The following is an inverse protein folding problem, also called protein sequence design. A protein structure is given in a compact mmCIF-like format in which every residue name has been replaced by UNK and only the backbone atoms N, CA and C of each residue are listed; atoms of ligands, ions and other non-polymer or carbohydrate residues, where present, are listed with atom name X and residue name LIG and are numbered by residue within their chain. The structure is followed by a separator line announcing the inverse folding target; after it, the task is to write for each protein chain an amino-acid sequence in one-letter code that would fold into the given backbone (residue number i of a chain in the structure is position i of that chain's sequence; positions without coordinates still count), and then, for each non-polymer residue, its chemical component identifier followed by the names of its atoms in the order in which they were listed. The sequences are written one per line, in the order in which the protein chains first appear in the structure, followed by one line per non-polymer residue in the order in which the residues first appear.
data_IF_933894057997
#
_entry.id   IF_933894057997
#
_cell.length_a   1.000
_cell.length_b   1.000
_cell.length_c   1.000
_cell.angle_alpha   90.00
_cell.angle_beta   90.00
_cell.angle_gamma   90.00
#
_symmetry.space_group_name_H-M   'P 1'
#
loop_
_entity.id
_entity.type
_entity.pdbx_description
1 polymer ?
#
# COMPACT_ATOMS: atom_id res chain seq x y z
N UNK A 1 11.99 -19.87 67.51
CA UNK A 1 11.69 -19.84 66.59
C UNK A 1 11.04 -19.03 65.88
N UNK A 2 11.69 -17.93 65.06
CA UNK A 2 10.97 -16.80 64.86
C UNK A 2 9.69 -16.73 63.87
N UNK A 3 8.88 -15.83 64.16
CA UNK A 3 7.84 -15.57 62.97
C UNK A 3 8.46 -14.15 62.70
N UNK A 4 8.56 -13.65 61.85
CA UNK A 4 8.71 -12.20 61.05
C UNK A 4 7.35 -12.43 59.83
N UNK A 5 6.37 -11.77 59.65
CA UNK A 5 5.69 -11.71 58.92
C UNK A 5 4.42 -10.90 59.02
N UNK A 6 4.05 -9.48 59.57
CA UNK A 6 3.23 -8.40 59.69
C UNK A 6 4.43 -6.96 59.76
N UNK A 7 3.93 -6.27 58.67
CA UNK A 7 4.05 -5.28 58.42
C UNK A 7 2.89 -4.53 57.71
N UNK A 8 2.33 -3.57 58.47
CA UNK A 8 1.23 -3.26 58.21
C UNK A 8 1.30 -2.55 56.65
N UNK A 9 0.54 -2.43 55.74
CA UNK A 9 0.35 -1.76 54.53
C UNK A 9 -0.69 -0.52 54.94
N UNK A 10 -0.76 -0.03 56.09
CA UNK A 10 -1.14 1.73 56.42
C UNK A 10 -0.82 2.40 55.28
N UNK A 11 -1.17 1.86 54.05
CA UNK A 11 -0.79 3.52 53.25
C UNK A 11 -2.18 4.29 52.75
N UNK A 12 -2.05 5.31 53.90
CA UNK A 12 -3.35 6.56 53.63
C UNK A 12 -2.82 6.95 52.47
N UNK A 13 -3.79 6.63 51.07
CA UNK A 13 -3.59 7.64 49.77
C UNK A 13 -3.95 8.84 50.03
N UNK A 14 -2.75 9.94 50.34
CA UNK A 14 -3.24 11.59 50.12
C UNK A 14 -3.93 11.91 48.90
N UNK A 15 -5.12 12.54 49.12
CA UNK A 15 -6.11 13.66 48.64
C UNK A 15 -4.51 14.20 47.25
N UNK A 16 -3.58 14.14 47.40
CA UNK A 16 -2.67 14.91 46.14
C UNK A 16 -2.28 13.98 45.34
N UNK A 17 -1.79 12.73 45.49
CA UNK A 17 -1.98 11.15 44.63
C UNK A 17 -3.73 10.98 43.93
N UNK A 18 -4.68 10.72 44.79
CA UNK A 18 -5.74 11.28 43.74
C UNK A 18 -5.88 12.02 42.63
N UNK A 19 -5.98 13.14 43.23
CA UNK A 19 -6.12 14.39 42.49
C UNK A 19 -4.77 14.07 40.73
N UNK A 20 -3.50 13.81 41.36
CA UNK A 20 -2.83 13.67 40.32
C UNK A 20 -3.29 12.62 38.99
N UNK A 21 -3.75 11.65 39.59
CA UNK A 21 -4.29 10.36 38.91
C UNK A 21 -5.28 10.31 37.84
N UNK A 22 -6.38 11.62 39.35
CA UNK A 22 -7.61 12.20 38.08
C UNK A 22 -7.07 13.00 36.98
N UNK A 23 -6.53 13.57 37.10
CA UNK A 23 -5.79 14.63 36.35
C UNK A 23 -5.07 14.02 34.93
N UNK A 24 -4.28 12.85 35.23
CA UNK A 24 -3.37 12.18 34.25
C UNK A 24 -4.30 11.72 33.20
N UNK A 25 -5.90 11.04 34.30
CA UNK A 25 -6.45 9.84 33.47
C UNK A 25 -7.62 11.12 32.54
N UNK A 26 -7.93 12.12 32.99
CA UNK A 26 -8.15 13.33 32.06
C UNK A 26 -7.41 13.79 30.83
N UNK A 27 -6.02 13.95 31.17
CA UNK A 27 -5.23 14.06 30.11
C UNK A 27 -5.05 13.11 29.24
N UNK A 28 -5.12 11.49 29.59
CA UNK A 28 -5.70 10.58 28.91
C UNK A 28 -6.21 10.00 28.52
N UNK A 29 -7.73 10.26 28.54
CA UNK A 29 -8.74 10.36 28.35
C UNK A 29 -8.90 11.96 27.22
N UNK A 30 -8.29 12.72 27.37
CA UNK A 30 -8.20 13.82 26.10
C UNK A 30 -7.15 13.61 25.18
N UNK A 31 -6.23 12.96 25.20
CA UNK A 31 -5.11 12.24 24.33
C UNK A 31 -6.04 11.30 23.48
N UNK A 32 -6.59 10.14 24.22
CA UNK A 32 -7.74 9.45 23.32
C UNK A 32 -9.21 9.98 22.52
N UNK A 33 -9.63 10.94 22.99
CA UNK A 33 -10.63 11.86 22.28
C UNK A 33 -10.07 11.91 21.51
N UNK A 34 -8.54 12.98 21.39
CA UNK A 34 -7.67 13.24 20.44
C UNK A 34 -7.19 12.60 19.76
N UNK A 35 -7.72 11.29 19.84
CA UNK A 35 -6.40 10.52 19.17
C UNK A 35 -6.74 10.15 17.58
N UNK A 36 -5.94 9.99 16.64
CA UNK A 36 -5.90 9.44 15.56
C UNK A 36 -7.38 7.90 15.48
N UNK A 37 -7.23 7.39 16.34
CA UNK A 37 -8.23 6.22 16.46
C UNK A 37 -8.97 6.67 16.43
N UNK A 38 -9.97 7.38 16.66
CA UNK A 38 -11.10 8.15 16.83
C UNK A 38 -11.81 8.63 15.03
N UNK A 39 -11.10 8.68 14.37
CA UNK A 39 -11.73 9.54 13.10
C UNK A 39 -11.96 8.49 12.24
N UNK A 40 -12.83 9.17 11.04
CA UNK A 40 -13.13 8.10 9.92
C UNK A 40 -11.99 8.05 9.50
N UNK A 41 -11.52 6.65 8.80
CA UNK A 41 -11.10 6.70 7.46
C UNK A 41 -11.36 6.70 5.76
N UNK A 42 -10.59 7.58 5.27
CA UNK A 42 -10.87 7.97 3.86
C UNK A 42 -10.52 7.16 3.22
N UNK A 43 -10.52 5.86 2.45
CA UNK A 43 -8.93 5.06 1.50
C UNK A 43 -10.05 5.92 -0.04
N UNK A 44 -8.60 6.22 -0.53
CA UNK A 44 -9.04 6.85 -2.36
C UNK A 44 -7.72 5.87 -2.73
N UNK A 45 -8.38 5.03 -4.26
CA UNK A 45 -7.71 4.93 -4.86
C UNK A 45 -7.38 5.14 -6.16
N UNK A 46 -6.37 5.91 -7.12
CA UNK A 46 -6.41 6.31 -8.27
C UNK A 46 -6.04 5.57 -8.92
N UNK A 47 -6.70 5.37 -10.27
CA UNK A 47 -6.38 4.47 -11.42
C UNK A 47 -6.62 5.22 -12.52
N UNK A 48 -5.63 4.70 -14.13
CA UNK A 48 -6.10 5.36 -15.18
C UNK A 48 -7.68 5.72 -15.69
N UNK A 49 -8.21 4.51 -15.05
CA UNK A 49 -9.62 4.07 -15.57
C UNK A 49 -10.91 4.67 -14.65
N UNK A 50 -10.53 4.98 -13.39
CA UNK A 50 -11.51 4.76 -12.14
C UNK A 50 -10.58 5.36 -10.91
N UNK A 51 -11.83 6.18 -9.90
CA UNK A 51 -11.43 6.24 -8.91
C UNK A 51 -12.09 5.54 -8.10
N UNK A 52 -11.20 4.93 -6.96
CA UNK A 52 -12.14 4.35 -5.64
C UNK A 52 -12.15 4.76 -4.47
N UNK A 53 -12.75 5.03 -4.03
CA UNK A 53 -13.47 5.66 -2.81
C UNK A 53 -14.26 5.09 -1.47
N UNK A 54 -13.53 4.50 -0.45
CA UNK A 54 -14.40 3.99 0.55
C UNK A 54 -13.72 4.60 1.72
N UNK A 55 -15.22 4.75 2.67
CA UNK A 55 -15.20 5.52 3.90
C UNK A 55 -15.53 4.36 5.01
N UNK A 56 -14.31 4.23 5.68
CA UNK A 56 -14.84 3.23 6.90
C UNK A 56 -14.55 4.25 8.32
N UNK A 57 -16.35 4.19 8.85
CA UNK A 57 -16.70 4.42 10.43
C UNK A 57 -15.83 3.78 11.00
N UNK A 58 -14.90 4.45 12.21
CA UNK A 58 -14.44 3.85 13.25
C UNK A 58 -15.48 3.99 14.51
N UNK A 59 -16.09 3.28 14.72
CA UNK A 59 -16.83 2.92 15.95
C UNK A 59 -16.30 1.38 16.92
N UNK A 60 -17.28 1.20 17.84
CA UNK A 60 -16.62 -0.18 18.38
C UNK A 60 -16.49 -0.95 17.13
N UNK A 61 -16.78 -1.06 16.09
CA UNK A 61 -16.70 -2.05 14.59
C UNK A 61 -16.78 -1.12 13.50
N UNK A 62 -15.63 -1.47 12.94
CA UNK A 62 -15.03 -0.96 11.64
C UNK A 62 -16.46 -1.29 10.64
N UNK A 63 -16.73 0.12 10.00
CA UNK A 63 -17.96 -0.36 8.80
C UNK A 63 -17.45 0.05 7.74
N UNK A 64 -18.23 0.07 6.82
CA UNK A 64 -18.11 0.94 5.66
C UNK A 64 -18.88 1.88 5.54
N UNK A 65 -19.31 3.29 5.52
CA UNK A 65 -20.31 3.92 5.79
C UNK A 65 -20.33 4.63 4.17
N UNK A 66 -19.74 4.49 3.17
CA UNK A 66 -19.48 5.15 1.70
C UNK A 66 -18.75 4.33 1.16
N UNK A 67 -19.24 3.92 -0.10
CA UNK A 67 -18.19 3.25 -1.31
C UNK A 67 -19.11 3.65 -3.00
N UNK A 68 -17.72 4.21 -3.29
CA UNK A 68 -17.92 4.51 -4.50
C UNK A 68 -16.75 4.19 -5.70
N UNK A 69 -17.51 4.29 -7.32
CA UNK A 69 -16.01 3.79 -7.91
C UNK A 69 -16.64 4.87 -9.02
N UNK A 70 -15.93 6.09 -9.28
CA UNK A 70 -15.94 6.72 -10.58
C UNK A 70 -14.98 6.49 -10.98
N UNK A 71 -16.42 6.24 -13.08
CA UNK A 71 -15.60 5.82 -14.26
C UNK A 71 -14.77 6.88 -14.12
N UNK A 72 -13.48 7.11 -15.09
CA UNK A 72 -12.31 8.43 -15.10
C UNK A 72 -12.47 7.91 -17.02
N UNK A 73 -12.72 9.18 -17.51
CA UNK A 73 -11.72 8.69 -19.43
C UNK A 73 -10.60 9.25 -19.28
N UNK A 74 -10.24 8.10 -20.01
CA UNK A 74 -8.43 7.89 -20.42
C UNK A 74 -7.93 9.19 -20.76
N UNK A 75 -6.79 9.93 -20.17
CA UNK A 75 -5.86 10.76 -20.63
C UNK A 75 -5.57 11.03 -22.16
N UNK A 76 -5.93 12.30 -22.42
CA UNK A 76 -5.52 12.77 -23.49
C UNK A 76 -3.97 12.68 -24.06
N UNK A 77 -4.07 12.45 -25.71
CA UNK A 77 -2.10 12.61 -25.90
C UNK A 77 -1.59 13.82 -25.37
N UNK A 78 -0.66 13.93 -24.59
CA UNK A 78 0.13 14.81 -24.19
C UNK A 78 -0.57 15.37 -22.73
N UNK A 79 -1.21 14.96 -22.04
CA UNK A 79 -2.03 15.07 -20.98
C UNK A 79 -1.25 13.78 -20.00
N UNK A 80 -0.97 14.34 -18.50
CA UNK A 80 0.05 13.21 -17.68
C UNK A 80 -1.54 12.25 -17.52
N UNK A 81 -0.99 10.89 -17.33
CA UNK A 81 -2.18 9.55 -17.24
C UNK A 81 -2.89 10.08 -15.96
N UNK A 82 -2.26 10.48 -14.86
CA UNK A 82 -2.81 10.35 -13.59
C UNK A 82 -3.92 12.07 -13.21
N UNK A 83 -3.86 13.20 -14.19
CA UNK A 83 -4.71 13.96 -13.99
C UNK A 83 -6.00 13.98 -14.02
N UNK A 84 -6.82 13.05 -14.67
CA UNK A 84 -8.41 12.89 -15.07
C UNK A 84 -8.79 12.28 -13.57
N UNK A 85 -8.27 10.74 -13.29
CA UNK A 85 -8.56 10.96 -11.82
C UNK A 85 -8.40 11.68 -10.69
N UNK A 86 -7.14 12.45 -10.85
CA UNK A 86 -7.04 13.88 -10.37
C UNK A 86 -7.92 14.72 -9.90
N UNK A 87 -8.63 15.17 -11.07
CA UNK A 87 -9.57 16.40 -11.64
C UNK A 87 -10.60 15.25 -10.89
N UNK A 88 -11.23 13.99 -11.24
CA UNK A 88 -12.56 13.48 -10.27
C UNK A 88 -12.43 13.44 -9.11
N UNK A 89 -11.23 13.41 -8.30
CA UNK A 89 -11.23 13.56 -7.08
C UNK A 89 -11.12 15.06 -6.78
N UNK A 90 -10.58 15.91 -6.99
CA UNK A 90 -11.02 17.03 -7.04
C UNK A 90 -12.69 17.53 -7.37
N UNK A 91 -13.50 17.04 -7.27
CA UNK A 91 -14.80 17.46 -7.88
C UNK A 91 -15.56 16.50 -6.83
N UNK A 92 -14.95 15.45 -6.38
CA UNK A 92 -15.64 14.89 -4.89
C UNK A 92 -15.32 15.85 -3.69
N UNK A 93 -14.07 16.08 -3.84
CA UNK A 93 -13.62 16.54 -2.49
C UNK A 93 -14.62 18.10 -2.50
N UNK A 94 -14.75 18.66 -3.71
CA UNK A 94 -15.67 19.90 -3.21
C UNK A 94 -16.95 19.33 -3.02
N UNK A 95 -17.63 18.65 -3.61
CA UNK A 95 -18.93 18.18 -3.68
C UNK A 95 -19.31 17.54 -1.87
N UNK A 96 -18.49 17.06 -1.17
CA UNK A 96 -18.48 16.31 -0.31
C UNK A 96 -17.48 17.18 0.71
N UNK A 97 -17.99 17.35 1.93
CA UNK A 97 -17.31 17.80 3.02
C UNK A 97 -16.56 16.36 3.78
N UNK A 98 -15.58 15.97 2.91
CA UNK A 98 -14.72 15.35 3.48
C UNK A 98 -14.25 15.52 4.59
N UNK A 99 -14.22 16.88 5.35
CA UNK A 99 -13.49 17.06 6.75
C UNK A 99 -13.51 16.12 7.97
N UNK A 100 -12.18 16.08 8.31
CA UNK A 100 -12.47 15.39 9.69
C UNK A 100 -11.52 14.21 9.41
N UNK A 101 -11.84 13.21 8.06
CA UNK A 101 -11.60 11.54 7.95
C UNK A 101 -9.46 11.86 7.99
N UNK A 102 -9.19 10.29 8.06
CA UNK A 102 -7.50 10.11 7.76
C UNK A 102 -7.24 9.92 6.14
N UNK A 103 -7.10 10.92 5.14
CA UNK A 103 -6.78 10.29 4.06
C UNK A 103 -5.75 9.11 3.82
N UNK A 104 -6.31 7.90 3.17
CA UNK A 104 -5.03 7.43 2.75
C UNK A 104 -5.38 7.17 1.26
N UNK A 105 -4.08 7.74 0.61
CA UNK A 105 -4.49 7.29 -0.71
C UNK A 105 -3.35 6.29 -1.02
N UNK A 106 -3.69 5.11 -2.27
CA UNK A 106 -3.14 4.42 -3.30
C UNK A 106 -3.13 4.88 -4.55
N UNK A 107 -1.74 4.89 -4.71
CA UNK A 107 -1.37 4.48 -6.63
C UNK A 107 -1.67 3.43 -7.16
N UNK A 108 -2.25 3.44 -8.47
CA UNK A 108 -1.81 2.78 -9.10
C UNK A 108 -0.79 2.21 -9.62
N UNK A 109 -0.38 1.57 -10.18
CA UNK A 109 1.24 0.97 -10.21
C UNK A 109 1.49 1.52 -11.97
N UNK A 110 0.41 2.22 -12.75
CA UNK A 110 0.45 3.04 -13.62
C UNK A 110 1.44 4.05 -13.58
N UNK A 111 0.82 5.17 -11.98
CA UNK A 111 1.97 6.52 -11.67
C UNK A 111 2.73 5.62 -11.04
N UNK A 112 3.41 4.69 -10.93
CA UNK A 112 4.91 4.09 -9.68
C UNK A 112 5.40 3.25 -10.84
N UNK A 113 6.88 3.69 -10.16
CA UNK A 113 7.75 2.82 -11.48
C UNK A 113 8.58 2.31 -10.10
N UNK A 114 9.38 1.72 -9.91
CA UNK A 114 10.31 0.44 -9.46
C UNK A 114 11.49 0.48 -10.08
N UNK A 115 12.54 0.21 -8.90
CA UNK A 115 13.31 -0.69 -8.92
C UNK A 115 14.16 -1.41 -7.69
N UNK A 116 14.89 -2.09 -7.88
CA UNK A 116 15.38 -2.55 -6.86
C UNK A 116 16.90 -2.44 -6.41
N UNK A 117 16.82 -2.31 -4.95
CA UNK A 117 18.26 -1.21 -4.28
C UNK A 117 19.05 -2.08 -4.00
N UNK A 118 19.91 -2.87 -4.68
CA UNK A 118 20.58 -4.22 -3.69
C UNK A 118 21.27 -3.69 -2.32
N UNK A 119 21.10 -4.48 -1.33
CA UNK A 119 22.37 -4.28 -0.03
C UNK A 119 23.51 -4.57 -0.65
N UNK A 120 24.41 -3.45 -0.14
CA UNK A 120 26.12 -3.19 -0.89
C UNK A 120 26.40 -2.35 0.63
N UNK A 121 27.89 -2.42 1.07
CA UNK A 121 28.74 -1.96 2.23
C UNK A 121 28.99 -0.75 1.96
N UNK A 122 28.81 -0.35 -0.28
CA UNK A 122 29.29 1.12 -0.15
C UNK A 122 27.89 1.91 0.04
N UNK A 123 26.63 1.31 -0.48
CA UNK A 123 25.47 1.99 -0.09
C UNK A 123 24.64 1.96 1.37
N UNK A 124 25.47 2.44 1.82
CA UNK A 124 25.19 2.25 4.03
C UNK A 124 24.04 3.13 4.00
N UNK A 125 24.32 4.49 3.36
CA UNK A 125 23.08 5.35 3.89
C UNK A 125 22.12 5.50 2.80
N UNK A 126 20.79 6.04 3.59
CA UNK A 126 19.52 5.91 2.82
C UNK A 126 19.83 7.35 1.65
N UNK A 127 20.91 8.05 1.82
CA UNK A 127 21.29 8.98 1.07
C UNK A 127 21.74 8.24 -0.40
N UNK A 128 22.97 7.44 -0.04
CA UNK A 128 22.98 6.73 -1.06
C UNK A 128 22.09 5.94 -1.92
N UNK A 129 21.70 5.27 -1.24
CA UNK A 129 20.46 4.41 -1.70
C UNK A 129 19.95 5.17 -2.93
N UNK A 130 19.26 6.17 -2.18
CA UNK A 130 18.45 7.28 -3.19
C UNK A 130 19.25 7.60 -4.00
N UNK A 131 20.90 7.98 -4.09
CA UNK A 131 21.63 8.47 -5.32
C UNK A 131 22.04 7.27 -5.99
N UNK A 132 21.64 6.02 -5.69
CA UNK A 132 21.87 4.74 -6.82
C UNK A 132 20.33 4.41 -7.60
N UNK A 133 19.34 4.76 -6.48
CA UNK A 133 18.04 4.45 -7.13
C UNK A 133 17.65 5.48 -8.19
N UNK A 134 18.04 6.36 -8.15
CA UNK A 134 18.07 8.01 -8.78
C UNK A 134 18.55 7.57 -10.53
N UNK A 135 19.98 7.13 -10.30
CA UNK A 135 20.92 6.55 -11.28
C UNK A 135 20.32 5.80 -12.03
N UNK A 136 19.89 4.75 -11.29
CA UNK A 136 19.00 3.27 -11.79
C UNK A 136 17.80 3.99 -13.03
N UNK A 137 16.71 5.02 -12.50
CA UNK A 137 15.62 5.09 -12.90
C UNK A 137 16.10 6.43 -13.94
N UNK A 138 17.60 6.94 -14.21
CA UNK A 138 17.79 8.00 -15.00
C UNK A 138 17.60 6.98 -16.24
N UNK A 139 19.05 5.98 -16.46
CA UNK A 139 19.34 4.92 -17.02
C UNK A 139 18.43 4.55 -17.66
N UNK A 140 16.75 4.07 -16.97
CA UNK A 140 16.05 3.07 -17.47
C UNK A 140 14.98 4.39 -18.45
N UNK A 141 14.43 5.61 -17.78
CA UNK A 141 13.23 6.55 -18.33
C UNK A 141 13.89 7.47 -18.34
N UNK A 142 15.53 7.85 -18.49
CA UNK A 142 15.90 9.32 -18.97
C UNK A 142 15.77 10.00 -17.87
N UNK A 143 15.70 11.62 -19.10
CA UNK A 143 15.53 13.03 -18.14
C UNK A 143 14.23 13.18 -17.53
N UNK A 144 13.03 12.30 -17.74
CA UNK A 144 11.88 12.06 -17.16
C UNK A 144 12.17 12.05 -15.45
N UNK A 145 12.41 10.81 -15.45
CA UNK A 145 13.06 10.24 -13.43
C UNK A 145 13.56 11.94 -13.14
N UNK A 146 14.25 13.15 -13.79
CA UNK A 146 14.71 13.48 -13.04
C UNK A 146 13.40 14.35 -12.25
N UNK A 147 12.07 14.68 -12.42
CA UNK A 147 10.74 14.92 -11.81
C UNK A 147 10.44 14.25 -11.11
N UNK A 148 10.76 12.75 -10.71
CA UNK A 148 10.62 11.84 -9.30
C UNK A 148 10.97 12.27 -8.57
N UNK A 149 9.96 12.24 -7.58
CA UNK A 149 9.76 12.21 -6.37
C UNK A 149 10.30 10.55 -5.65
N UNK A 150 11.19 10.26 -4.97
CA UNK A 150 11.47 8.95 -4.51
C UNK A 150 11.38 8.18 -3.12
N UNK A 151 11.26 6.90 -2.58
CA UNK A 151 11.19 6.68 -1.45
C UNK A 151 11.81 5.64 -1.53
N UNK A 152 12.10 4.58 -0.15
CA UNK A 152 12.34 3.48 -0.21
C UNK A 152 11.88 2.69 0.66
N UNK A 153 11.76 1.39 0.21
CA UNK A 153 10.89 0.60 1.34
C UNK A 153 11.50 0.55 2.30
N UNK A 154 10.91 0.18 3.74
CA UNK A 154 11.24 -0.26 4.54
C UNK A 154 12.17 -1.77 4.67
N UNK A 155 13.12 -1.99 5.56
CA UNK A 155 13.96 -3.32 5.09
C UNK A 155 15.16 -3.68 6.21
N UNK A 156 15.33 -4.49 6.82
CA UNK A 156 15.86 -4.54 8.14
C UNK A 156 17.13 -4.51 7.40
N UNK A 157 18.24 -4.06 8.27
CA UNK A 157 20.07 -3.96 8.17
C UNK A 157 20.18 -4.98 6.95
N UNK A 158 20.82 -4.75 5.67
CA UNK A 158 21.14 -5.68 5.09
C UNK A 158 20.63 -6.27 3.70
N UNK A 159 19.76 -5.69 4.04
CA UNK A 159 18.67 -6.47 2.73
C UNK A 159 18.61 -5.39 1.78
N UNK A 160 18.02 -6.00 0.27
CA UNK A 160 17.50 -5.51 -0.69
C UNK A 160 16.26 -4.62 -0.35
N UNK A 161 16.44 -3.38 -0.80
CA UNK A 161 15.08 -2.14 -0.78
C UNK A 161 14.74 -2.05 -2.01
N UNK A 162 12.94 -1.69 -2.15
CA UNK A 162 12.30 -1.51 -3.29
C UNK A 162 12.52 0.17 -3.49
N UNK A 163 12.81 0.54 -4.68
CA UNK A 163 12.80 2.05 -4.61
C UNK A 163 11.34 2.41 -5.50
N UNK A 164 10.49 3.16 -5.09
CA UNK A 164 9.23 3.58 -5.80
C UNK A 164 9.58 4.89 -6.45
N UNK A 165 9.50 5.54 -7.53
CA UNK A 165 9.89 6.75 -7.94
C UNK A 165 8.10 7.34 -8.58
N UNK A 166 8.01 8.21 -8.33
CA UNK A 166 6.30 9.17 -8.69
C UNK A 166 6.39 10.49 -9.25
N UNK A 167 5.72 10.91 -10.09
CA UNK A 167 6.02 12.43 -10.91
C UNK A 167 5.78 13.32 -9.58
N UNK A 168 6.80 14.86 -9.66
CA UNK A 168 6.74 15.48 -8.18
C UNK A 168 5.39 16.13 -8.76
N UNK A 169 4.68 16.29 -10.15
CA UNK A 169 3.63 16.89 -10.25
C UNK A 169 2.13 16.53 -9.40
N UNK A 170 2.32 15.05 -9.59
CA UNK A 170 1.14 14.22 -9.05
C UNK A 170 0.76 15.09 -7.37
N UNK A 171 2.47 14.37 -6.85
CA UNK A 171 1.94 14.72 -5.49
C UNK A 171 2.18 16.27 -5.13
N UNK A 172 2.16 17.08 -6.07
CA UNK A 172 1.69 18.64 -5.54
C UNK A 172 0.33 18.39 -5.81
N UNK A 173 0.07 18.47 -6.98
CA UNK A 173 -1.59 18.64 -7.17
C UNK A 173 -2.46 17.69 -6.62
N UNK A 174 -2.12 16.51 -5.92
CA UNK A 174 -2.80 15.48 -4.92
C UNK A 174 -2.56 16.78 -3.49
N UNK A 175 -1.78 17.36 -2.96
CA UNK A 175 -1.73 17.83 -2.15
C UNK A 175 -2.42 19.15 -2.58
N UNK A 176 -2.19 19.86 -3.48
CA UNK A 176 -3.26 20.94 -3.93
C UNK A 176 -4.92 20.67 -3.49
N UNK A 177 -4.96 19.45 -4.07
CA UNK A 177 -6.61 19.16 -4.12
C UNK A 177 -7.14 19.21 -2.14
N UNK A 178 -6.19 18.29 -1.93
CA UNK A 178 -6.46 18.07 -0.04
C UNK A 178 -6.40 19.28 0.56
N UNK A 179 -5.63 20.03 0.36
CA UNK A 179 -5.59 21.38 0.91
C UNK A 179 -6.93 22.04 1.96
N UNK A 180 -8.05 21.86 0.61
CA UNK A 180 -9.27 22.01 1.15
C UNK A 180 -10.20 21.42 2.72
N UNK A 181 -9.34 20.45 2.68
CA UNK A 181 -10.17 19.13 3.77
C UNK A 181 -9.37 18.79 4.73
N UNK A 182 -8.90 20.00 5.27
CA UNK A 182 -7.51 19.71 6.07
C UNK A 182 -6.18 19.74 5.39
N UNK A 183 -5.92 19.15 4.44
CA UNK A 183 -4.33 19.51 3.52
C UNK A 183 -3.62 18.15 4.00
N UNK A 184 -4.05 17.46 4.23
CA UNK A 184 -2.97 16.31 4.56
C UNK A 184 -3.43 15.04 4.78
N UNK A 185 -2.99 14.06 3.51
CA UNK A 185 -3.23 12.74 4.06
C UNK A 185 -2.14 12.23 4.98
N UNK A 186 -2.64 10.92 5.57
CA UNK A 186 -2.21 10.41 6.30
C UNK A 186 -1.00 9.32 5.72
N UNK A 187 -1.18 8.54 4.28
CA UNK A 187 0.05 8.42 3.64
C UNK A 187 -0.64 7.85 2.21
N UNK A 188 0.64 8.08 0.98
CA UNK A 188 0.62 8.08 0.25
C UNK A 188 1.08 6.90 -0.14
N UNK A 189 0.40 5.72 -0.92
CA UNK A 189 1.09 4.42 -1.24
C UNK A 189 0.80 3.56 -2.38
N UNK A 190 1.88 2.94 -2.95
CA UNK A 190 1.61 2.74 -4.49
C UNK A 190 0.95 1.23 -4.13
N UNK A 191 -0.21 0.55 -5.25
CA UNK A 191 -0.86 -0.53 -4.61
C UNK A 191 0.29 -1.37 -4.68
N UNK A 192 1.08 -1.93 -5.34
CA UNK A 192 1.99 -2.57 -5.23
C UNK A 192 2.39 -3.30 -3.48
N UNK A 193 2.95 -1.89 -2.82
CA UNK A 193 3.33 -1.93 -1.75
C UNK A 193 1.99 -2.20 -0.70
N UNK A 194 1.21 -1.58 -1.21
CA UNK A 194 0.10 -1.57 -0.28
C UNK A 194 -0.71 -3.35 -0.25
N UNK A 195 -0.71 -4.32 -1.19
CA UNK A 195 -0.80 -5.44 -1.61
C UNK A 195 0.36 -5.99 -0.70
N UNK A 196 1.52 -5.86 -0.85
CA UNK A 196 2.83 -6.61 -0.59
C UNK A 196 2.52 -6.59 1.09
N UNK A 197 2.39 -5.21 1.47
CA UNK A 197 1.61 -5.40 3.14
C UNK A 197 0.85 -5.82 3.71
N UNK A 198 -0.35 -6.60 3.08
CA UNK A 198 -1.04 -7.08 3.40
C UNK A 198 -1.36 -8.78 3.02
N UNK A 199 -0.54 -9.44 1.73
CA UNK A 199 -0.15 -10.51 2.37
C UNK A 199 1.48 -10.91 2.62
N UNK A 200 2.13 -9.97 3.35
CA UNK A 200 3.03 -9.91 4.24
C UNK A 200 3.44 -11.03 4.48
N UNK A 201 2.71 -11.88 5.73
CA UNK A 201 2.76 -13.15 6.42
C UNK A 201 2.91 -14.13 5.58
N UNK A 202 1.99 -13.95 4.48
CA UNK A 202 2.35 -15.19 3.71
C UNK A 202 3.33 -15.78 3.31
N UNK A 203 3.69 -14.63 2.12
CA UNK A 203 4.54 -13.79 1.05
C UNK A 203 6.02 -14.05 2.15
N UNK A 204 6.29 -14.24 3.50
CA UNK A 204 7.41 -14.70 4.08
C UNK A 204 7.75 -15.40 4.10
N UNK A 205 7.29 -16.70 3.94
CA UNK A 205 7.40 -18.23 4.36
C UNK A 205 8.15 -18.65 3.55
N UNK A 206 8.05 -18.54 2.04
CA UNK A 206 8.36 -19.21 1.24
C UNK A 206 8.57 -18.54 -0.10
N UNK A 207 10.02 -19.07 -0.78
CA UNK A 207 10.15 -18.36 -1.97
C UNK A 207 8.91 -18.45 -3.36
N UNK A 208 8.56 -17.35 -3.92
CA UNK A 208 8.00 -17.20 -4.88
C UNK A 208 7.48 -15.91 -5.71
N UNK A 209 6.79 -16.00 -6.37
CA UNK A 209 6.54 -15.05 -7.04
C UNK A 209 5.13 -14.51 -6.51
N UNK A 210 4.96 -12.70 -6.34
CA UNK A 210 4.28 -12.42 -5.91
C UNK A 210 3.44 -11.47 -7.15
N UNK A 211 2.23 -11.16 -7.69
CA UNK A 211 2.00 -10.78 -9.28
C UNK A 211 0.82 -9.73 -8.49
N UNK A 212 0.37 -8.94 -8.55
CA UNK A 212 -0.58 -7.45 -8.37
C UNK A 212 -1.03 -7.28 -10.06
N UNK A 213 -1.88 -7.70 -10.64
CA UNK A 213 -2.44 -7.12 -12.10
C UNK A 213 -3.93 -6.66 -11.64
N UNK A 214 -3.50 -5.14 -12.53
CA UNK A 214 -4.40 -3.58 -12.68
C UNK A 214 -4.70 -4.06 -14.37
N UNK A 215 -6.07 -3.64 -14.98
CA UNK A 215 -5.85 -3.45 -16.23
C UNK A 215 -4.91 -2.92 -17.31
N UNK A 216 -4.62 -3.31 -17.87
CA UNK A 216 -3.25 -3.40 -18.94
C UNK A 216 -2.08 -3.31 -18.62
N UNK A 217 -2.20 -3.81 -16.67
CA UNK A 217 -0.65 -3.92 -16.36
C UNK A 217 -0.56 -5.06 -15.21
N UNK A 218 0.72 -5.39 -15.30
CA UNK A 218 1.31 -6.34 -13.98
C UNK A 218 2.69 -5.86 -13.60
N UNK A 219 2.55 -6.06 -11.82
CA UNK A 219 3.93 -6.27 -11.56
C UNK A 219 4.44 -7.42 -10.94
N UNK A 220 5.38 -7.42 -11.30
CA UNK A 220 6.07 -8.82 -10.72
C UNK A 220 6.82 -9.05 -9.80
N UNK A 221 6.47 -9.71 -9.02
CA UNK A 221 7.87 -9.71 -7.92
C UNK A 221 8.34 -11.00 -7.20
N UNK A 222 9.64 -11.09 -7.82
CA UNK A 222 10.24 -12.11 -6.61
C UNK A 222 10.82 -11.96 -5.72
N UNK A 223 10.21 -12.90 -4.48
CA UNK A 223 10.43 -13.01 -3.30
C UNK A 223 11.62 -14.16 -2.65
N UNK A 224 12.49 -13.89 -2.15
CA UNK A 224 13.14 -15.26 -1.42
C UNK A 224 13.62 -14.66 0.04
N UNK A 225 13.42 -15.94 1.00
CA UNK A 225 13.45 -15.70 2.34
C UNK A 225 12.95 -14.39 2.94
N UNK A 226 11.08 -13.83 2.25
CA UNK A 226 10.87 -12.55 2.60
C UNK A 226 11.61 -11.30 2.10
N UNK A 227 12.68 -11.19 1.57
CA UNK A 227 13.51 -10.46 0.75
C UNK A 227 12.70 -10.17 -0.79
N UNK A 228 13.13 -8.81 -0.97
CA UNK A 228 13.38 -8.38 -2.66
C UNK A 228 14.20 -9.51 -3.96
N UNK A 229 13.63 -9.95 -4.53
CA UNK A 229 14.86 -10.40 -5.58
C UNK A 229 14.89 -9.62 -6.95
N UNK A 230 13.81 -9.52 -7.29
CA UNK A 230 13.30 -8.58 -8.56
C UNK A 230 11.86 -8.09 -8.42
N UNK A 231 11.83 -6.94 -9.34
CA UNK A 231 10.21 -6.00 -9.27
C UNK A 231 10.50 -5.85 -10.94
N UNK A 232 9.53 -6.08 -11.02
CA UNK A 232 8.85 -5.70 -12.55
C UNK A 232 7.60 -5.20 -13.01
N UNK A 233 7.42 -4.16 -14.38
CA UNK A 233 6.37 -3.79 -14.09
C UNK A 233 6.15 -4.19 -15.79
N UNK A 234 4.96 -4.81 -16.46
CA UNK A 234 4.80 -5.55 -17.50
C UNK A 234 3.61 -4.99 -18.27
N UNK A 235 3.34 -4.85 -19.16
CA UNK A 235 1.71 -4.84 -20.04
C UNK A 235 1.38 -5.86 -20.03
N UNK A 236 0.09 -6.18 -20.14
CA UNK A 236 -0.16 -7.46 -20.18
C UNK A 236 -1.51 -7.04 -21.03
N UNK A 237 -2.32 -8.08 -21.49
CA UNK A 237 -3.95 -7.91 -22.23
C UNK A 237 -4.83 -8.32 -20.88
N UNK A 238 -5.96 -8.29 -21.27
CA UNK A 238 -7.03 -8.72 -20.76
C UNK A 238 -7.14 -9.99 -20.71
N UNK A 239 -6.40 -10.70 -21.32
CA UNK A 239 -6.51 -12.20 -21.21
C UNK A 239 -5.13 -12.85 -20.73
N UNK A 240 -4.88 -11.84 -19.61
CA UNK A 240 -3.95 -12.19 -19.05
C UNK A 240 -3.38 -13.32 -18.08
N UNK A 241 -4.61 -14.24 -18.01
CA UNK A 241 -4.77 -15.39 -17.01
C UNK A 241 -4.19 -16.50 -18.14
N UNK A 242 -4.12 -16.34 -19.35
CA UNK A 242 -3.27 -17.06 -20.29
C UNK A 242 -1.69 -16.95 -20.81
N UNK A 243 -1.45 -15.22 -20.76
CA UNK A 243 -0.28 -15.18 -20.79
C UNK A 243 1.04 -14.97 -19.84
N UNK A 244 0.16 -14.95 -18.65
CA UNK A 244 0.89 -14.68 -17.44
C UNK A 244 1.81 -16.34 -17.45
N UNK A 245 1.90 -17.16 -17.53
CA UNK A 245 2.65 -18.49 -17.50
C UNK A 245 4.27 -18.32 -18.67
N UNK A 246 3.57 -17.57 -19.62
CA UNK A 246 4.88 -17.43 -20.74
C UNK A 246 5.71 -16.17 -19.98
N UNK A 247 5.10 -15.05 -19.26
CA UNK A 247 6.00 -14.29 -18.95
C UNK A 247 6.34 -14.55 -17.33
N UNK A 248 5.91 -15.40 -16.90
CA UNK A 248 6.39 -16.11 -15.49
C UNK A 248 7.95 -16.46 -16.44
N UNK A 249 7.96 -17.58 -17.19
CA UNK A 249 8.55 -18.78 -18.13
C UNK A 249 10.13 -17.32 -18.03
N UNK A 250 9.53 -16.55 -19.22
CA UNK A 250 10.60 -14.94 -19.70
C UNK A 250 11.50 -14.61 -18.43
N UNK A 251 10.84 -14.30 -17.24
CA UNK A 251 11.35 -13.85 -15.91
C UNK A 251 12.13 -14.56 -15.53
N UNK A 252 11.77 -15.60 -15.49
CA UNK A 252 12.66 -16.77 -14.28
C UNK A 252 13.92 -16.79 -14.94
N UNK A 253 14.15 -16.80 -16.37
CA UNK A 253 15.14 -17.08 -17.25
C UNK A 253 15.90 -15.44 -16.79
N UNK A 254 15.48 -14.80 -16.42
CA UNK A 254 15.91 -13.76 -15.92
C UNK A 254 16.70 -13.37 -14.82
N UNK A 255 16.24 -14.25 -14.29
CA UNK A 255 17.18 -14.13 -12.61
C UNK A 255 17.91 -15.16 -12.72
N UNK A 256 19.11 -14.78 -12.13
CA UNK A 256 20.24 -15.80 -11.77
C UNK A 256 20.17 -16.49 -10.61
N UNK A 257 19.09 -17.64 -10.78
CA UNK A 257 18.89 -18.55 -9.39
C UNK A 257 18.97 -19.93 -9.83
N UNK A 258 19.54 -20.66 -8.90
CA UNK A 258 19.86 -21.94 -9.07
C UNK A 258 18.11 -22.99 -8.20
N UNK A 259 17.30 -22.14 -7.22
CA UNK A 259 16.11 -22.13 -6.92
C UNK A 259 14.89 -22.11 -7.63
N UNK A 260 14.84 -23.40 -8.48
CA UNK A 260 13.26 -23.07 -9.33
C UNK A 260 12.01 -22.65 -8.26
N UNK A 261 11.66 -21.76 -8.47
CA UNK A 261 10.05 -20.80 -8.12
C UNK A 261 9.02 -21.00 -8.74
N UNK A 262 8.29 -21.99 -8.34
CA UNK A 262 6.91 -22.26 -8.83
C UNK A 262 5.80 -22.07 -8.24
N UNK A 263 5.59 -21.50 -7.30
CA UNK A 263 4.58 -21.02 -6.38
C UNK A 263 4.65 -19.58 -6.59
N UNK A 264 3.15 -18.93 -7.21
CA UNK A 264 2.83 -17.89 -7.72
C UNK A 264 1.63 -17.39 -6.99
N UNK A 265 1.69 -15.95 -6.13
CA UNK A 265 0.61 -15.74 -5.44
C UNK A 265 0.46 -14.49 -6.02
N UNK A 266 -1.24 -14.77 -7.39
CA UNK A 266 -1.78 -13.38 -8.00
C UNK A 266 -2.60 -12.58 -6.92
N UNK A 267 -2.85 -11.42 -6.52
CA UNK A 267 -3.61 -10.26 -6.54
C UNK A 267 -4.40 -9.63 -7.47
N UNK A 268 -5.35 -10.12 -8.28
CA UNK A 268 -5.91 -9.51 -9.19
C UNK A 268 -7.76 -9.09 -8.76
N UNK A 269 -7.66 -7.84 -8.07
CA UNK A 269 -9.50 -7.75 -7.76
C UNK A 269 -9.98 -7.45 -8.83
N UNK A 270 -9.46 -7.07 -9.69
CA UNK A 270 -10.62 -6.87 -11.01
C UNK A 270 -10.58 -8.04 -11.83
N UNK A 271 -9.89 -9.37 -11.14
CA UNK A 271 -9.75 -10.29 -12.05
C UNK A 271 -10.68 -11.11 -13.17
N UNK A 272 -10.85 -12.29 -13.57
CA UNK A 272 -12.12 -13.18 -13.63
C UNK A 272 -12.37 -14.00 -12.13
N UNK A 273 -13.71 -13.95 -11.83
CA UNK A 273 -14.04 -14.87 -11.17
C UNK A 273 -13.28 -16.31 -11.02
N UNK A 274 -12.68 -17.25 -10.41
CA UNK A 274 -12.60 -18.80 -10.46
C UNK A 274 -10.87 -19.14 -10.61
N UNK A 275 -10.57 -19.95 -10.30
CA UNK A 275 -9.36 -20.62 -11.07
C UNK A 275 -8.77 -20.23 -12.15
N UNK A 276 -7.88 -19.85 -11.70
CA UNK A 276 -6.55 -19.81 -12.88
C UNK A 276 -6.28 -20.92 -13.70
N UNK A 277 -6.00 -21.07 -14.74
CA UNK A 277 -6.03 -21.77 -15.65
C UNK A 277 -4.73 -22.65 -15.64
N UNK A 278 -4.65 -24.15 -15.80
CA UNK A 278 -3.40 -24.89 -14.98
C UNK A 278 -2.07 -24.19 -16.13
N UNK A 279 -1.28 -23.99 -15.40
CA UNK A 279 -0.48 -23.01 -15.95
C UNK A 279 1.28 -23.85 -16.31
N UNK A 280 0.90 -25.11 -16.41
CA UNK A 280 2.21 -25.83 -16.61
C UNK A 280 2.99 -26.26 -15.27
N UNK A 281 4.27 -25.69 -15.16
CA UNK A 281 4.92 -25.95 -13.74
C UNK A 281 4.37 -24.98 -12.87
N UNK A 282 3.91 -24.31 -13.06
CA UNK A 282 3.63 -22.80 -12.16
C UNK A 282 2.30 -23.36 -11.61
N UNK A 283 2.26 -23.03 -9.74
CA UNK A 283 1.36 -23.20 -8.64
C UNK A 283 0.76 -22.00 -8.30
N UNK A 284 -0.50 -21.24 -9.32
CA UNK A 284 -0.97 -20.30 -9.26
C UNK A 284 -1.99 -19.92 -7.87
N UNK A 285 -2.26 -19.08 -7.13
CA UNK A 285 -2.94 -19.54 -5.83
C UNK A 285 -3.45 -17.64 -5.98
N UNK A 286 -4.74 -17.39 -6.10
CA UNK A 286 -5.02 -16.21 -6.53
C UNK A 286 -5.59 -15.70 -4.67
N UNK A 287 -5.22 -15.10 -4.48
CA UNK A 287 -5.42 -14.22 -3.16
C UNK A 287 -6.57 -13.28 -3.38
N UNK A 288 -7.77 -13.69 -2.25
CA UNK A 288 -8.66 -13.26 -2.14
C UNK A 288 -8.44 -12.41 -0.61
N UNK A 289 -8.70 -11.19 -0.92
CA UNK A 289 -8.71 -10.13 0.27
C UNK A 289 -9.91 -10.69 1.36
N UNK A 290 -9.33 -10.64 2.81
CA UNK A 290 -10.60 -10.29 3.74
C UNK A 290 -11.14 -9.04 3.53
N UNK A 291 -12.32 -9.17 3.17
CA UNK A 291 -13.63 -8.38 3.55
C UNK A 291 -13.87 -7.85 4.62
N UNK A 292 -14.33 -6.55 5.22
CA UNK A 292 -15.34 -6.64 6.25
C UNK A 292 -16.80 -7.04 6.26
N UNK A 293 -17.00 -7.07 7.22
CA UNK A 293 -18.07 -7.72 7.38
C UNK A 293 -19.54 -7.15 6.95
N UNK A 294 -19.74 -6.04 6.47
CA UNK A 294 -20.71 -5.67 5.59
C UNK A 294 -20.32 -4.96 4.67
N UNK A 295 -19.22 -5.83 3.36
CA UNK A 295 -18.91 -6.08 2.39
C UNK A 295 -19.36 -7.33 1.65
N UNK A 296 -19.72 -7.24 0.36
CA UNK A 296 -20.04 -8.21 -0.32
C UNK A 296 -19.11 -9.23 -1.39
N UNK A 297 -18.66 -10.28 -1.34
CA UNK A 297 -17.73 -11.03 -1.85
C UNK A 297 -18.36 -10.48 -4.02
N UNK A 298 -16.87 -10.47 -4.12
CA UNK A 298 -17.29 -10.61 -5.65
C UNK A 298 -17.59 -8.84 -5.92
N UNK A 299 -18.55 -8.59 -5.33
CA UNK A 299 -19.02 -7.03 -5.68
C UNK A 299 -17.64 -6.16 -5.08
N UNK A 300 -17.64 -6.17 -4.04
CA UNK A 300 -16.50 -5.44 -2.85
C UNK A 300 -15.56 -5.79 -3.18
N UNK A 301 -14.80 -6.99 -4.05
CA UNK A 301 -13.53 -6.69 -3.72
C UNK A 301 -12.60 -5.30 -4.44
N UNK A 302 -13.13 -4.80 -4.97
CA UNK A 302 -12.51 -3.74 -5.95
C UNK A 302 -11.84 -2.64 -3.93
N UNK A 303 -12.81 -2.01 -3.72
CA UNK A 303 -12.79 -1.90 -2.10
C UNK A 303 -11.45 -2.14 -1.35
N UNK A 304 -11.42 -3.27 -1.26
CA UNK A 304 -10.45 -4.03 -0.53
C UNK A 304 -8.83 -3.15 -0.70
N UNK A 305 -8.50 -2.33 -1.98
CA UNK A 305 -7.55 -1.76 -1.85
C UNK A 305 -7.38 -0.73 -0.68
N UNK A 306 -8.52 -0.36 -0.85
CA UNK A 306 -8.59 1.36 0.17
C UNK A 306 -8.88 0.86 1.86
N UNK A 307 -9.77 -0.22 1.54
CA UNK A 307 -10.31 -1.11 3.13
C UNK A 307 -8.89 -1.28 3.95
N UNK A 308 -8.27 -0.55 5.01
CA UNK A 308 -7.30 -1.52 5.93
C UNK A 308 -5.61 -1.30 5.09
N UNK A 309 -5.49 -0.21 3.90
CA UNK A 309 -4.22 0.24 3.30
C UNK A 309 -3.28 1.09 4.94
#
# INVERSE_FOLDING_TARGET
MSPLWRKELNMTLSSDRLMTWYAKSKLLARRLIGSPAWRDELGVALFPDRLIIARVGRGWRRQLTHKEIVAVEPAQPGVPRWQPALEALAGKVRAEALSHAQVTIVLSNHFVHYVLVPWSDVLRSEEDQLAFARHRFARVYGSHAAGWSLRLSQANSREPRVACGVEEALIDSLNNVLAPVGGRYRSLQPHLMVSFNRWRALLGERPGWFVVIEPGLLCLALLQDGQWQSVRTIKIGPDWPKELPSVLAREACLVDSQTEFDEVLVFAPDGPEGPTPEAGKWQIKNLVPKLLPDMIAGVDAPFAIVVGA
#
